data_IF_691142751446
#
_entry.id   IF_691142751446
#
_cell.length_a   1.000
_cell.length_b   1.000
_cell.length_c   1.000
_cell.angle_alpha   90.00
_cell.angle_beta   90.00
_cell.angle_gamma   90.00
#
_symmetry.space_group_name_H-M   'P 1'
#
loop_
_entity.id
_entity.type
_entity.pdbx_description
1 polymer ?
#
# COMPACT_ATOMS: atom_id res chain seq x y z
N UNK A 1 -67.84 104.76 38.84
CA UNK A 1 -67.72 102.96 38.70
C UNK A 1 -66.68 102.79 38.17
N UNK A 2 -65.64 102.14 38.09
CA UNK A 2 -64.40 101.84 38.15
C UNK A 2 -64.49 100.29 37.05
N UNK A 3 -64.08 99.93 35.74
CA UNK A 3 -64.26 98.54 35.11
C UNK A 3 -62.84 98.30 34.38
N UNK A 4 -61.95 98.97 34.72
CA UNK A 4 -60.73 98.81 34.88
C UNK A 4 -59.97 97.50 34.77
N UNK A 5 -60.38 96.82 35.48
CA UNK A 5 -59.59 95.78 36.00
C UNK A 5 -60.29 94.44 35.28
N UNK A 6 -61.96 93.97 35.16
CA UNK A 6 -62.73 93.50 34.65
C UNK A 6 -62.63 93.43 33.25
N UNK A 7 -61.94 94.30 32.69
CA UNK A 7 -62.03 94.98 31.02
C UNK A 7 -60.23 94.23 31.36
N UNK A 8 -59.50 94.19 31.55
CA UNK A 8 -57.69 94.12 31.37
C UNK A 8 -58.10 92.34 31.70
N UNK A 9 -58.85 92.00 32.55
CA UNK A 9 -58.77 90.20 32.44
C UNK A 9 -59.57 89.87 31.46
N UNK A 10 -60.97 90.33 31.31
CA UNK A 10 -61.69 90.03 29.98
C UNK A 10 -60.58 90.28 28.51
N UNK A 11 -60.32 91.30 28.34
CA UNK A 11 -58.70 91.28 27.08
C UNK A 11 -57.73 89.93 27.08
N UNK A 12 -57.31 89.89 28.28
CA UNK A 12 -56.81 88.81 28.93
C UNK A 12 -56.96 87.63 28.06
N UNK A 13 -58.11 87.10 28.48
CA UNK A 13 -58.51 85.53 28.61
C UNK A 13 -59.59 84.89 27.48
N UNK A 14 -59.91 86.20 26.71
CA UNK A 14 -61.00 86.02 25.97
C UNK A 14 -60.30 85.66 24.75
N UNK A 15 -59.01 84.95 24.42
CA UNK A 15 -58.50 84.15 23.20
C UNK A 15 -58.24 82.75 23.46
N UNK A 16 -58.56 82.70 24.70
CA UNK A 16 -58.42 81.60 24.88
C UNK A 16 -58.99 80.24 24.40
N UNK A 17 -58.68 79.13 23.99
CA UNK A 17 -58.94 77.97 23.07
C UNK A 17 -59.90 76.83 23.41
N UNK A 18 -60.82 76.81 22.98
CA UNK A 18 -61.90 75.13 23.11
C UNK A 18 -60.73 73.66 23.44
N UNK A 19 -60.22 73.73 22.41
CA UNK A 19 -59.69 72.60 22.37
C UNK A 19 -59.13 72.13 23.03
N UNK A 20 -57.95 72.63 24.37
CA UNK A 20 -57.64 72.39 25.24
C UNK A 20 -57.83 72.15 26.56
N UNK A 21 -59.11 71.78 26.59
CA UNK A 21 -59.97 72.04 28.37
C UNK A 21 -60.98 71.04 28.03
N UNK A 22 -61.64 70.42 29.28
CA UNK A 22 -63.16 69.70 29.10
C UNK A 22 -64.24 70.65 28.94
N UNK A 23 -64.81 70.16 28.38
CA UNK A 23 -66.15 70.55 28.11
C UNK A 23 -67.17 71.31 29.17
N UNK A 24 -67.41 70.61 30.51
CA UNK A 24 -68.02 71.74 31.42
C UNK A 24 -67.12 72.54 31.74
N UNK A 25 -65.55 72.51 31.83
CA UNK A 25 -64.90 73.62 32.48
C UNK A 25 -64.87 75.19 31.60
N UNK A 26 -64.41 74.27 30.42
CA UNK A 26 -64.68 75.33 29.31
C UNK A 26 -66.28 76.05 29.10
N UNK A 27 -67.22 75.49 29.36
CA UNK A 27 -68.55 76.02 29.84
C UNK A 27 -68.51 77.14 30.42
N UNK A 28 -68.32 76.91 31.26
CA UNK A 28 -68.29 77.51 32.97
C UNK A 28 -67.50 78.70 32.23
N UNK A 29 -66.19 78.87 32.03
CA UNK A 29 -65.74 79.58 31.54
C UNK A 29 -65.55 80.87 30.64
N UNK A 30 -66.66 80.03 29.61
CA UNK A 30 -67.39 80.54 28.22
C UNK A 30 -68.60 81.56 28.66
N UNK A 31 -69.43 80.79 30.34
CA UNK A 31 -70.37 81.81 30.52
C UNK A 31 -70.25 82.85 31.15
N UNK A 32 -68.93 83.07 31.94
CA UNK A 32 -68.30 83.85 32.54
C UNK A 32 -67.67 85.18 31.28
N UNK A 33 -66.99 84.74 30.88
CA UNK A 33 -66.17 85.84 30.14
C UNK A 33 -67.14 86.17 29.11
N UNK A 34 -68.61 86.05 28.79
CA UNK A 34 -70.08 86.52 28.01
C UNK A 34 -70.84 87.41 29.40
N UNK A 35 -71.02 86.52 30.45
CA UNK A 35 -71.13 87.86 31.81
C UNK A 35 -70.38 89.25 31.41
N UNK A 36 -68.82 88.26 31.87
CA UNK A 36 -68.23 90.25 32.31
C UNK A 36 -68.26 90.72 30.93
N UNK A 37 -68.06 90.13 29.32
CA UNK A 37 -68.87 91.03 28.55
C UNK A 37 -69.98 91.97 28.36
N UNK A 38 -70.88 91.57 28.64
CA UNK A 38 -72.65 92.42 29.40
C UNK A 38 -72.46 93.08 30.49
N UNK A 39 -71.16 92.92 31.76
CA UNK A 39 -71.33 93.96 32.64
C UNK A 39 -70.17 94.95 32.14
N UNK A 40 -69.07 94.65 31.45
CA UNK A 40 -68.46 95.39 30.94
C UNK A 40 -69.72 96.28 29.64
N UNK A 41 -70.26 96.13 29.06
CA UNK A 41 -71.38 96.91 27.96
C UNK A 41 -72.17 97.70 28.90
N UNK A 42 -72.93 97.20 29.74
CA UNK A 42 -74.03 97.88 31.05
C UNK A 42 -73.49 99.28 31.16
N UNK A 43 -74.33 100.17 30.98
CA UNK A 43 -73.99 101.82 31.35
C UNK A 43 -74.51 102.02 32.68
N UNK A 44 -74.92 101.35 33.32
CA UNK A 44 -75.59 101.18 34.35
C UNK A 44 -75.29 100.39 35.62
N UNK A 45 -74.24 99.40 34.83
CA UNK A 45 -73.74 98.56 36.36
C UNK A 45 -73.19 99.01 37.29
N UNK A 46 -73.56 98.47 38.27
CA UNK A 46 -73.17 98.45 40.04
C UNK A 46 -71.08 98.09 40.47
N UNK A 47 -70.32 98.54 41.23
CA UNK A 47 -69.21 98.43 41.48
C UNK A 47 -69.69 96.94 41.90
N UNK A 48 -70.24 96.64 42.38
CA UNK A 48 -70.49 95.21 43.49
C UNK A 48 -70.64 94.37 42.18
N UNK A 49 -71.31 94.56 41.08
CA UNK A 49 -71.99 93.56 39.64
C UNK A 49 -70.23 93.48 38.72
N UNK A 50 -69.58 94.91 38.71
CA UNK A 50 -68.46 94.96 38.28
C UNK A 50 -67.52 93.93 38.92
N UNK A 51 -67.58 93.72 39.81
CA UNK A 51 -66.37 93.21 41.06
C UNK A 51 -66.68 91.58 40.75
N UNK A 52 -68.41 91.65 41.21
CA UNK A 52 -68.54 89.79 41.10
C UNK A 52 -68.12 89.36 39.90
N UNK A 53 -68.49 90.05 38.79
CA UNK A 53 -68.68 89.24 37.10
C UNK A 53 -67.02 89.51 36.93
N UNK A 54 -65.97 89.81 37.39
CA UNK A 54 -64.47 90.36 37.83
C UNK A 54 -64.18 88.26 38.56
N UNK A 55 -64.21 88.21 39.40
CA UNK A 55 -64.22 87.22 40.52
C UNK A 55 -64.74 85.87 39.93
N UNK A 56 -65.82 86.47 39.07
CA UNK A 56 -66.64 84.90 38.24
C UNK A 56 -65.82 84.59 37.36
N UNK A 57 -65.34 85.26 36.46
CA UNK A 57 -64.31 85.59 35.70
C UNK A 57 -63.14 84.72 35.62
N UNK A 58 -62.27 85.91 36.73
CA UNK A 58 -60.73 84.85 37.09
C UNK A 58 -60.92 83.50 38.12
N UNK A 59 -62.31 82.74 38.79
CA UNK A 59 -62.51 81.94 38.84
C UNK A 59 -62.72 80.76 38.10
N UNK A 60 -63.27 80.96 36.85
CA UNK A 60 -63.72 80.33 35.88
C UNK A 60 -62.50 79.82 34.88
N UNK A 61 -61.51 80.86 35.08
CA UNK A 61 -60.40 80.77 34.06
C UNK A 61 -59.61 80.42 34.92
N UNK A 62 -59.15 80.47 36.17
CA UNK A 62 -58.35 79.27 37.15
C UNK A 62 -59.37 78.04 37.07
N UNK A 63 -60.58 77.78 36.60
CA UNK A 63 -60.79 76.59 36.88
C UNK A 63 -61.06 75.87 35.62
N UNK A 64 -60.44 76.24 34.62
CA UNK A 64 -60.22 75.39 33.36
C UNK A 64 -59.28 74.38 33.62
N UNK A 65 -60.12 72.78 33.09
CA UNK A 65 -59.28 71.83 33.37
C UNK A 65 -58.95 71.25 31.64
N UNK A 66 -57.53 71.25 31.75
CA UNK A 66 -57.17 70.22 30.42
C UNK A 66 -57.71 68.80 30.07
N UNK A 67 -57.94 68.52 29.04
CA UNK A 67 -58.71 67.40 28.23
C UNK A 67 -57.28 66.49 28.82
N UNK A 68 -57.39 65.28 29.36
CA UNK A 68 -57.00 64.36 29.33
C UNK A 68 -56.13 63.85 28.41
N UNK A 69 -55.17 63.30 28.14
CA UNK A 69 -54.27 62.72 26.69
C UNK A 69 -54.98 61.88 26.69
N UNK A 70 -55.47 61.34 25.32
CA UNK A 70 -55.79 60.03 25.51
C UNK A 70 -54.57 58.53 25.57
N UNK A 71 -55.42 57.99 25.92
CA UNK A 71 -54.22 56.99 26.72
C UNK A 71 -53.72 56.18 25.74
N UNK A 72 -52.64 56.02 25.04
CA UNK A 72 -52.43 55.00 24.13
C UNK A 72 -51.48 53.63 24.49
N UNK A 73 -52.36 52.43 24.49
CA UNK A 73 -51.82 51.25 24.45
C UNK A 73 -51.06 50.51 23.93
N UNK A 74 -49.80 50.89 24.54
CA UNK A 74 -48.54 49.55 23.64
C UNK A 74 -48.01 48.48 23.81
N UNK A 75 -48.95 48.44 24.92
CA UNK A 75 -48.32 47.06 25.78
C UNK A 75 -48.35 45.45 24.59
N UNK A 76 -49.06 45.31 23.67
CA UNK A 76 -49.14 44.27 22.73
C UNK A 76 -47.89 44.33 21.80
N UNK A 77 -47.40 45.71 21.26
CA UNK A 77 -46.08 45.84 20.87
C UNK A 77 -44.91 45.71 21.25
N UNK A 78 -44.86 45.77 23.05
CA UNK A 78 -43.66 45.96 23.40
C UNK A 78 -43.79 45.05 24.19
N UNK A 79 -44.73 43.61 23.52
CA UNK A 79 -44.52 42.48 23.92
C UNK A 79 -43.95 41.40 22.96
N UNK A 80 -44.60 42.39 21.60
CA UNK A 80 -44.03 41.70 20.44
C UNK A 80 -42.67 41.59 20.15
N UNK A 81 -42.11 43.07 20.26
CA UNK A 81 -40.81 43.78 20.59
C UNK A 81 -39.77 42.60 21.57
N UNK A 82 -40.20 42.12 22.40
CA UNK A 82 -39.35 41.72 23.43
C UNK A 82 -38.87 40.18 23.33
N UNK A 83 -40.49 39.77 22.79
CA UNK A 83 -40.17 37.96 22.15
C UNK A 83 -39.34 37.68 20.87
N UNK A 84 -39.26 38.98 20.05
CA UNK A 84 -38.58 38.61 18.71
C UNK A 84 -37.47 39.52 18.32
N UNK A 85 -37.15 40.56 19.53
CA UNK A 85 -35.54 41.53 19.34
C UNK A 85 -34.16 40.67 19.47
N UNK A 86 -34.31 39.41 19.38
CA UNK A 86 -33.34 38.59 19.82
C UNK A 86 -32.61 37.70 18.90
N UNK A 87 -34.09 37.77 18.31
CA UNK A 87 -33.86 36.52 16.78
C UNK A 87 -32.58 37.09 16.19
N UNK A 88 -31.83 36.04 15.51
CA UNK A 88 -30.40 36.04 15.01
C UNK A 88 -30.96 36.07 13.55
N UNK A 89 -30.11 36.40 12.31
CA UNK A 89 -30.17 35.88 11.42
C UNK A 89 -30.11 35.13 10.56
N UNK A 90 -29.34 33.94 10.96
CA UNK A 90 -29.16 32.63 10.88
C UNK A 90 -28.99 32.18 9.34
N UNK A 91 -29.46 31.21 8.99
CA UNK A 91 -29.85 31.06 7.56
C UNK A 91 -30.86 31.48 7.22
N UNK A 92 -31.65 32.88 7.50
CA UNK A 92 -32.69 33.38 6.34
C UNK A 92 -32.09 34.27 5.12
N UNK A 93 -33.20 34.18 4.25
CA UNK A 93 -32.30 35.06 3.41
C UNK A 93 -32.64 36.69 3.96
N UNK A 94 -31.51 37.45 3.06
CA UNK A 94 -31.54 38.94 3.17
C UNK A 94 -32.57 39.56 2.92
N UNK A 95 -33.40 39.44 2.14
CA UNK A 95 -34.83 40.06 1.45
C UNK A 95 -35.25 39.94 2.73
N UNK A 96 -35.78 38.85 3.64
CA UNK A 96 -36.75 38.67 4.73
C UNK A 96 -36.25 38.98 5.64
N UNK A 97 -34.69 38.45 6.22
CA UNK A 97 -33.90 39.34 7.26
C UNK A 97 -33.87 40.67 7.30
N UNK A 98 -33.82 41.58 6.49
CA UNK A 98 -33.95 42.94 5.89
C UNK A 98 -35.34 43.49 6.28
N UNK A 99 -36.32 43.01 5.82
CA UNK A 99 -37.68 43.62 6.03
C UNK A 99 -37.95 43.18 7.37
N UNK A 100 -37.69 41.88 8.61
CA UNK A 100 -37.81 41.64 9.68
C UNK A 100 -36.86 42.68 10.63
N UNK A 101 -35.72 43.41 10.22
CA UNK A 101 -35.08 44.43 10.87
C UNK A 101 -35.52 45.74 10.46
N UNK A 102 -36.01 46.28 9.75
CA UNK A 102 -36.47 47.25 9.42
C UNK A 102 -38.16 47.24 10.04
N UNK A 103 -38.91 46.16 10.52
CA UNK A 103 -40.21 46.18 10.80
C UNK A 103 -39.57 46.61 12.75
N UNK A 104 -38.20 45.65 13.36
CA UNK A 104 -37.87 45.71 14.29
C UNK A 104 -37.77 46.90 14.67
N UNK A 105 -36.73 47.70 13.64
CA UNK A 105 -36.75 48.94 14.16
C UNK A 105 -37.27 50.38 13.97
N UNK A 106 -38.85 49.82 13.06
CA UNK A 106 -40.01 50.77 13.32
C UNK A 106 -40.48 50.55 14.65
N UNK A 107 -40.81 49.54 14.90
CA UNK A 107 -41.59 48.93 16.30
C UNK A 107 -40.95 49.98 17.57
N UNK A 108 -39.28 49.87 17.73
CA UNK A 108 -38.74 50.35 18.72
C UNK A 108 -38.95 52.15 18.48
N UNK A 109 -38.81 52.85 17.47
CA UNK A 109 -39.32 54.00 17.28
C UNK A 109 -40.75 54.38 17.64
N UNK A 110 -41.54 53.56 17.47
CA UNK A 110 -42.61 53.89 17.71
C UNK A 110 -43.30 53.43 19.07
N UNK A 111 -42.56 52.48 19.84
CA UNK A 111 -42.65 52.53 21.26
C UNK A 111 -41.60 53.71 21.86
N UNK A 112 -40.71 54.00 22.03
CA UNK A 112 -40.40 55.26 22.40
C UNK A 112 -40.91 56.85 21.76
N UNK A 113 -41.77 56.52 20.87
CA UNK A 113 -42.30 58.10 20.83
C UNK A 113 -43.38 58.13 21.62
N UNK A 114 -43.43 59.08 22.50
CA UNK A 114 -44.33 59.53 23.73
C UNK A 114 -45.37 59.86 22.83
N UNK A 115 -45.77 60.78 21.33
CA UNK A 115 -46.55 61.25 20.67
C UNK A 115 -47.94 60.33 19.75
N UNK A 116 -47.31 59.05 19.54
CA UNK A 116 -47.55 58.26 18.09
C UNK A 116 -49.18 57.76 19.15
N UNK A 117 -49.79 57.97 17.95
CA UNK A 117 -50.76 57.44 17.75
C UNK A 117 -51.35 55.95 17.83
N UNK A 118 -52.17 55.57 18.41
CA UNK A 118 -53.24 53.97 18.42
C UNK A 118 -52.72 53.16 17.15
N UNK A 119 -53.41 54.00 15.86
CA UNK A 119 -53.41 53.37 14.73
C UNK A 119 -51.55 53.50 14.43
N UNK A 120 -50.50 54.34 14.58
CA UNK A 120 -49.42 54.12 14.19
C UNK A 120 -48.79 52.73 15.36
N UNK A 121 -49.25 52.77 16.73
CA UNK A 121 -48.84 51.59 17.55
C UNK A 121 -49.73 50.42 16.59
N UNK A 122 -50.79 50.37 16.62
CA UNK A 122 -51.43 49.02 15.58
C UNK A 122 -50.80 48.73 14.30
N UNK A 123 -50.17 49.54 13.71
CA UNK A 123 -49.42 49.25 11.86
C UNK A 123 -48.23 48.96 12.85
N UNK A 124 -47.17 49.45 13.63
CA UNK A 124 -46.10 49.40 13.97
C UNK A 124 -45.83 47.32 14.56
N UNK A 125 -47.11 47.14 15.48
CA UNK A 125 -47.18 45.84 15.44
C UNK A 125 -47.56 44.44 14.73
N UNK A 126 -48.60 45.31 13.45
CA UNK A 126 -48.82 44.19 12.60
C UNK A 126 -47.64 44.21 11.64
N UNK A 127 -47.12 44.96 11.53
CA UNK A 127 -45.84 45.57 10.36
C UNK A 127 -44.72 44.46 10.70
N UNK A 128 -44.54 44.16 12.42
CA UNK A 128 -43.17 43.13 13.20
C UNK A 128 -44.29 41.85 12.87
N UNK A 129 -44.97 41.62 13.54
CA UNK A 129 -45.77 40.28 13.29
C UNK A 129 -45.37 39.82 12.33
N UNK A 130 -46.00 40.94 10.61
CA UNK A 130 -45.79 40.09 9.68
C UNK A 130 -44.12 39.90 9.23
N UNK A 131 -43.69 40.64 9.50
CA UNK A 131 -42.31 40.31 9.16
C UNK A 131 -41.64 39.03 9.73
N UNK A 132 -41.89 39.16 10.87
CA UNK A 132 -41.26 38.14 11.54
C UNK A 132 -41.70 36.28 11.02
N UNK A 133 -42.99 36.39 10.65
CA UNK A 133 -43.70 35.34 9.85
C UNK A 133 -43.55 35.13 8.49
N UNK A 134 -42.62 36.31 8.75
CA UNK A 134 -42.48 36.59 6.54
C UNK A 134 -40.98 36.20 6.80
N UNK A 135 -40.11 36.08 7.71
CA UNK A 135 -38.41 35.00 8.09
C UNK A 135 -38.71 34.06 6.74
N UNK A 136 -37.66 33.83 5.63
CA UNK A 136 -37.37 32.72 4.74
C UNK A 136 -36.14 32.10 4.98
N UNK A 137 -36.39 30.94 5.35
CA UNK A 137 -34.76 30.56 4.90
C UNK A 137 -34.17 30.01 3.40
N UNK A 138 -33.01 30.71 3.37
CA UNK A 138 -31.98 30.03 2.03
C UNK A 138 -32.24 28.96 1.86
N UNK A 139 -32.67 29.01 0.35
CA UNK A 139 -32.85 27.42 -0.32
C UNK A 139 -31.55 26.75 0.37
N UNK A 140 -31.67 25.35 0.26
CA UNK A 140 -30.51 24.57 0.12
C UNK A 140 -30.17 24.05 -1.26
N UNK A 141 -28.85 23.89 -1.67
CA UNK A 141 -28.48 23.37 -2.63
C UNK A 141 -29.20 22.58 -3.22
N UNK A 142 -29.87 22.44 -4.39
CA UNK A 142 -30.52 20.98 -5.10
C UNK A 142 -29.56 19.96 -5.53
N UNK A 143 -28.41 20.37 -5.47
CA UNK A 143 -26.89 19.37 -6.11
C UNK A 143 -25.70 19.63 -4.84
N UNK A 144 -25.15 18.81 -5.13
CA UNK A 144 -23.78 18.99 -4.14
C UNK A 144 -22.26 18.11 -4.93
N UNK A 145 -21.57 18.69 -4.46
CA UNK A 145 -20.50 18.39 -5.14
C UNK A 145 -19.49 16.79 -4.60
N UNK A 146 -19.48 15.93 -5.79
CA UNK A 146 -18.70 14.59 -4.94
C UNK A 146 -17.69 14.52 -5.81
N UNK A 147 -16.49 14.54 -5.05
CA UNK A 147 -14.82 14.25 -5.26
C UNK A 147 -14.81 13.12 -5.17
N UNK A 148 -14.36 11.74 -6.01
CA UNK A 148 -13.38 10.61 -5.97
C UNK A 148 -11.97 10.64 -5.97
N UNK A 149 -11.40 10.79 -4.84
CA UNK A 149 -9.92 10.59 -5.07
C UNK A 149 -9.22 9.75 -4.84
N UNK A 150 -8.15 9.31 -5.61
CA UNK A 150 -7.50 7.74 -5.54
C UNK A 150 -6.38 7.91 -5.48
N UNK A 151 -5.53 7.63 -4.12
CA UNK A 151 -4.42 7.78 -3.69
C UNK A 151 -3.33 7.03 -3.40
N UNK A 152 -2.06 6.83 -3.89
CA UNK A 152 -1.11 6.07 -3.80
C UNK A 152 -0.95 5.56 -1.67
N UNK A 153 -0.66 4.83 -1.11
CA UNK A 153 -0.95 4.82 0.34
C UNK A 153 0.17 5.05 0.82
N UNK A 154 1.52 4.67 -0.06
CA UNK A 154 2.74 4.66 0.01
C UNK A 154 3.17 6.37 0.22
N UNK A 155 3.02 6.91 -0.98
CA UNK A 155 3.23 8.39 -1.35
C UNK A 155 2.91 9.36 -0.49
N UNK A 156 1.55 9.23 -0.72
CA UNK A 156 0.38 10.30 -0.28
C UNK A 156 0.32 10.95 -1.73
N UNK A 157 0.69 10.45 -2.73
CA UNK A 157 0.20 11.26 -4.19
C UNK A 157 -1.20 10.84 -4.71
N UNK A 158 -1.76 11.65 -4.99
CA UNK A 158 -2.81 11.82 -5.83
C UNK A 158 -2.83 10.99 -7.94
N UNK A 159 -3.43 9.66 -7.27
CA UNK A 159 -3.29 9.09 -9.03
C UNK A 159 -4.21 9.96 -9.48
N UNK A 160 -5.39 9.68 -9.13
CA UNK A 160 -6.49 10.29 -9.82
C UNK A 160 -7.81 10.97 -9.37
N UNK A 161 -8.61 11.70 -9.96
CA UNK A 161 -9.41 12.75 -9.65
C UNK A 161 -10.63 12.46 -9.73
N UNK A 162 -12.41 12.56 -9.95
CA UNK A 162 -13.13 12.71 -10.20
C UNK A 162 -13.98 13.52 -9.76
N UNK A 163 -14.45 14.43 -10.36
CA UNK A 163 -15.84 15.16 -9.88
C UNK A 163 -17.62 14.94 -10.62
N UNK A 164 -18.21 14.86 -9.87
CA UNK A 164 -19.56 15.01 -10.23
C UNK A 164 -20.32 15.70 -9.13
N UNK A 165 -21.87 16.29 -9.84
CA UNK A 165 -22.61 17.03 -9.21
C UNK A 165 -24.14 15.81 -9.02
N UNK A 166 -24.43 15.61 -7.77
CA UNK A 166 -25.25 14.58 -7.42
C UNK A 166 -26.15 15.23 -6.13
N UNK A 167 -27.41 15.19 -7.18
CA UNK A 167 -28.52 15.52 -6.54
C UNK A 167 -28.83 15.39 -5.14
N UNK A 168 -29.36 16.22 -4.15
CA UNK A 168 -29.73 16.39 -2.37
C UNK A 168 -30.36 15.37 -2.44
N UNK A 169 -30.19 14.50 -1.40
CA UNK A 169 -31.05 13.28 -1.04
C UNK A 169 -30.81 11.89 -1.53
N UNK A 170 -30.25 11.93 -2.60
CA UNK A 170 -29.41 10.90 -3.65
C UNK A 170 -28.61 9.97 -3.02
N UNK A 171 -28.67 8.64 -3.28
CA UNK A 171 -27.26 7.53 -2.82
C UNK A 171 -26.37 7.45 -4.17
N UNK A 172 -25.44 7.90 -3.49
CA UNK A 172 -23.86 7.76 -4.80
C UNK A 172 -23.06 6.62 -4.13
N UNK A 173 -22.81 5.79 -5.31
CA UNK A 173 -21.74 4.67 -5.02
C UNK A 173 -20.57 5.10 -5.52
N UNK A 174 -19.80 5.70 -4.93
CA UNK A 174 -18.15 5.83 -5.87
C UNK A 174 -17.42 4.66 -5.52
N UNK A 175 -16.78 4.45 -7.28
CA UNK A 175 -15.74 3.24 -6.87
C UNK A 175 -14.32 3.18 -7.18
N UNK A 176 -13.78 2.45 -6.51
CA UNK A 176 -12.56 2.47 -7.18
C UNK A 176 -11.78 1.98 -8.37
N UNK A 177 -11.07 2.82 -9.21
CA UNK A 177 -10.71 2.23 -10.51
C UNK A 177 -9.86 1.25 -10.21
N UNK A 178 -9.89 0.22 -11.35
CA UNK A 178 -9.42 -0.93 -11.98
C UNK A 178 -7.97 -0.45 -13.40
N UNK A 179 -8.33 0.90 -13.85
CA UNK A 179 -7.43 0.90 -15.21
C UNK A 179 -6.26 2.23 -14.44
N UNK A 180 -5.68 1.31 -13.03
CA UNK A 180 -4.43 2.13 -12.59
C UNK A 180 -2.87 1.01 -13.46
N UNK A 181 -2.82 1.00 -14.62
CA UNK A 181 -2.13 -0.33 -14.84
C UNK A 181 -0.93 0.40 -15.22
N UNK A 182 0.20 -1.02 -15.92
CA UNK A 182 1.49 -1.21 -16.36
C UNK A 182 0.90 -1.90 -17.50
N UNK A 183 2.02 -1.72 -18.68
CA UNK A 183 2.15 -2.60 -19.61
C UNK A 183 1.76 -3.98 -19.43
N UNK A 184 1.77 -4.24 -18.00
CA UNK A 184 1.85 -5.87 -17.90
C UNK A 184 1.37 -5.99 -16.79
N UNK A 185 0.89 -5.06 -15.79
CA UNK A 185 0.30 -5.61 -14.73
C UNK A 185 -0.46 -4.60 -14.05
N UNK A 186 -1.47 -4.74 -12.95
CA UNK A 186 -1.73 -3.31 -12.25
C UNK A 186 -0.14 -2.35 -11.48
N UNK A 187 -0.67 -1.30 -11.80
CA UNK A 187 0.59 -0.57 -11.01
C UNK A 187 0.31 -0.20 -9.46
N UNK A 188 -0.91 -0.41 -9.17
CA UNK A 188 -1.51 -0.69 -8.62
C UNK A 188 -2.71 -1.50 -7.90
N UNK A 189 -2.50 -1.79 -6.75
CA UNK A 189 -4.06 -2.37 -6.26
C UNK A 189 -4.35 -2.13 -5.15
N UNK A 190 -6.19 -2.24 -5.18
CA UNK A 190 -6.75 -1.15 -4.48
C UNK A 190 -6.95 -2.03 -2.88
N UNK A 191 -6.57 -0.62 -1.95
CA UNK A 191 -6.11 -1.19 -0.18
C UNK A 191 -7.88 -1.63 0.17
N UNK A 192 -8.37 -2.48 0.69
CA UNK A 192 -9.92 -2.61 1.44
C UNK A 192 -10.79 -2.13 0.38
N UNK A 193 -12.01 -1.65 0.60
CA UNK A 193 -13.25 -2.03 -0.23
C UNK A 193 -13.34 -1.21 -1.66
N UNK A 194 -13.85 -2.03 -2.97
CA UNK A 194 -14.25 -1.43 -4.03
C UNK A 194 -14.65 -0.14 -4.45
N UNK A 195 -15.71 -0.51 -3.19
CA UNK A 195 -17.13 0.42 -3.43
C UNK A 195 -17.49 1.43 -2.03
N UNK A 196 -17.50 2.85 -2.05
CA UNK A 196 -18.47 3.26 -1.57
C UNK A 196 -19.35 3.98 -1.39
N UNK A 197 -20.56 4.05 -0.53
CA UNK A 197 -22.17 4.05 -0.71
C UNK A 197 -22.33 5.12 0.16
N UNK A 198 -22.61 6.48 -0.01
CA UNK A 198 -24.05 7.42 1.23
C UNK A 198 -24.52 8.67 0.30
N UNK A 199 -25.42 8.64 1.03
CA UNK A 199 -26.43 9.57 0.53
C UNK A 199 -26.02 11.18 0.42
N UNK A 200 -25.84 11.87 -0.57
CA UNK A 200 -25.27 13.11 -0.63
C UNK A 200 -26.34 14.31 0.06
N UNK A 201 -26.33 14.66 0.93
CA UNK A 201 -26.70 15.60 1.39
C UNK A 201 -25.34 17.10 1.77
N UNK A 202 -24.12 17.09 1.62
CA UNK A 202 -23.24 18.36 1.75
C UNK A 202 -22.48 17.78 0.30
N UNK A 203 -21.46 18.90 0.27
CA UNK A 203 -20.05 18.37 -0.81
C UNK A 203 -19.43 17.12 0.16
N UNK A 204 -19.28 16.15 -0.60
CA UNK A 204 -18.52 14.76 0.36
C UNK A 204 -17.59 14.11 -0.69
N UNK A 205 -16.52 14.00 0.02
CA UNK A 205 -14.89 13.84 -0.50
C UNK A 205 -15.05 12.22 -0.55
N UNK A 206 -14.77 10.93 -1.70
CA UNK A 206 -14.46 9.58 -1.52
C UNK A 206 -13.10 9.13 -1.27
N UNK A 207 -12.87 8.82 -0.86
CA UNK A 207 -11.20 8.42 -0.98
C UNK A 207 -10.77 7.16 -1.50
N UNK A 208 -9.92 6.51 -1.86
CA UNK A 208 -9.70 5.14 -2.02
C UNK A 208 -7.97 4.93 -2.33
N UNK A 209 -7.35 4.18 -1.48
CA UNK A 209 -6.29 4.07 -1.29
C UNK A 209 -5.64 3.10 -1.86
N UNK A 210 -4.69 3.35 -2.83
CA UNK A 210 -3.87 2.35 -3.57
C UNK A 210 -2.30 1.70 -2.98
N UNK A 211 -2.35 0.38 -2.94
CA UNK A 211 -0.45 -0.38 -2.85
C UNK A 211 -0.23 -0.24 -3.84
N UNK A 212 0.72 -0.01 -4.44
CA UNK A 212 2.22 -0.43 -5.36
C UNK A 212 2.34 -1.56 -5.37
N UNK A 213 2.35 -2.07 -6.48
CA UNK A 213 2.37 -3.69 -7.11
C UNK A 213 4.14 -3.39 -7.71
N UNK A 214 4.99 -4.38 -7.50
CA UNK A 214 6.19 -3.85 -7.89
C UNK A 214 6.12 -5.62 -8.63
N UNK A 215 7.29 -5.74 -9.65
CA UNK A 215 7.25 -6.55 -10.52
C UNK A 215 8.38 -7.75 -10.05
N UNK A 216 8.46 -8.86 -9.77
CA UNK A 216 9.55 -9.79 -9.83
C UNK A 216 9.83 -10.56 -10.81
N UNK A 217 10.93 -10.44 -11.42
CA UNK A 217 11.42 -11.30 -12.71
C UNK A 217 11.82 -12.18 -12.43
N UNK A 218 11.47 -13.40 -13.03
CA UNK A 218 12.20 -14.72 -12.78
C UNK A 218 12.80 -15.33 -14.15
N UNK A 219 14.17 -14.84 -14.45
CA UNK A 219 14.57 -15.67 -15.82
C UNK A 219 15.47 -16.85 -15.26
N UNK A 220 15.58 -17.84 -16.47
CA UNK A 220 16.76 -19.10 -16.37
C UNK A 220 17.88 -18.40 -16.82
N UNK A 221 18.91 -19.59 -16.41
CA UNK A 221 20.46 -19.17 -17.61
C UNK A 221 21.34 -20.32 -17.60
N UNK A 222 22.33 -20.65 -18.51
CA UNK A 222 22.96 -21.77 -18.59
C UNK A 222 23.64 -21.64 -17.53
N UNK A 223 24.60 -22.82 -16.76
CA UNK A 223 25.95 -22.22 -16.59
C UNK A 223 26.77 -24.03 -17.16
N UNK A 224 27.87 -23.41 -17.55
CA UNK A 224 28.61 -24.54 -18.20
C UNK A 224 28.20 -25.30 -19.12
N UNK A 225 26.68 -24.93 -19.64
CA UNK A 225 26.64 -25.53 -20.86
C UNK A 225 26.75 -25.01 -22.02
N UNK A 226 27.47 -25.70 -23.50
CA UNK A 226 27.56 -25.14 -24.57
C UNK A 226 26.56 -24.39 -25.43
N UNK A 227 26.80 -23.60 -25.87
CA UNK A 227 26.26 -22.73 -26.76
C UNK A 227 25.84 -23.03 -28.08
N UNK A 228 25.91 -24.58 -28.75
CA UNK A 228 25.95 -25.51 -29.34
C UNK A 228 24.75 -26.12 -28.98
N UNK A 229 24.47 -26.55 -27.70
CA UNK A 229 23.08 -27.13 -27.10
C UNK A 229 21.77 -26.78 -27.94
N UNK A 230 21.29 -27.36 -28.57
CA UNK A 230 19.69 -27.03 -29.29
C UNK A 230 19.34 -27.05 -28.77
N UNK A 231 18.78 -27.31 -27.51
CA UNK A 231 17.83 -26.78 -26.56
C UNK A 231 18.10 -25.36 -25.37
N UNK A 232 19.51 -24.81 -25.69
CA UNK A 232 19.60 -23.86 -25.17
C UNK A 232 18.81 -22.41 -24.84
N UNK A 233 18.23 -22.25 -25.61
CA UNK A 233 17.33 -21.09 -26.35
C UNK A 233 16.35 -21.05 -25.34
N UNK A 234 15.77 -22.49 -24.48
CA UNK A 234 14.52 -22.12 -23.88
C UNK A 234 15.06 -21.59 -22.77
N UNK A 235 16.15 -21.93 -22.12
CA UNK A 235 16.67 -21.14 -21.08
C UNK A 235 16.55 -19.54 -21.02
N UNK A 236 17.49 -19.24 -21.87
CA UNK A 236 17.62 -17.54 -22.70
C UNK A 236 16.22 -17.14 -22.82
N UNK A 237 15.12 -17.56 -23.47
CA UNK A 237 13.65 -17.29 -23.66
C UNK A 237 12.74 -17.33 -22.40
N UNK A 238 12.92 -18.15 -21.25
CA UNK A 238 12.55 -17.90 -20.62
C UNK A 238 12.30 -16.66 -19.50
N UNK A 239 11.39 -15.95 -19.25
CA UNK A 239 11.17 -14.63 -18.38
C UNK A 239 9.89 -15.41 -17.43
N UNK A 240 9.62 -14.90 -16.23
CA UNK A 240 8.69 -14.55 -16.22
C UNK A 240 8.16 -13.57 -14.75
N UNK A 241 6.79 -12.75 -15.12
CA UNK A 241 6.78 -11.88 -14.07
C UNK A 241 5.82 -11.98 -13.24
N UNK A 242 6.30 -12.07 -12.00
CA UNK A 242 4.84 -11.72 -10.77
C UNK A 242 4.50 -10.94 -10.01
N UNK A 243 3.56 -10.19 -10.44
CA UNK A 243 2.99 -9.24 -9.98
C UNK A 243 3.01 -9.01 -8.09
N UNK A 244 3.93 -8.41 -6.74
CA UNK A 244 3.73 -8.08 -5.91
C UNK A 244 3.41 -7.26 -5.14
N UNK A 245 2.32 -7.14 -4.26
CA UNK A 245 1.92 -5.62 -3.22
C UNK A 245 3.08 -5.50 -2.57
N UNK A 246 3.23 -4.01 -2.48
CA UNK A 246 3.97 -3.36 -1.22
C UNK A 246 4.11 -4.34 -0.32
N UNK A 247 5.34 -4.77 0.25
CA UNK A 247 5.66 -5.12 1.25
C UNK A 247 5.02 -6.94 1.71
N UNK A 248 4.58 -7.35 0.39
CA UNK A 248 4.12 -8.42 1.02
C UNK A 248 4.91 -9.43 0.46
N UNK A 249 5.37 -10.82 0.90
CA UNK A 249 6.40 -11.97 0.77
C UNK A 249 6.19 -12.29 -0.40
N UNK A 250 6.77 -13.15 -1.19
CA UNK A 250 6.48 -14.47 -2.60
C UNK A 250 7.58 -15.08 -2.20
N UNK A 251 7.37 -16.51 -2.53
CA UNK A 251 8.17 -18.03 -2.60
C UNK A 251 7.82 -18.19 -4.20
N UNK A 252 9.27 -18.22 -4.80
CA UNK A 252 9.46 -18.89 -6.39
C UNK A 252 9.99 -19.86 -6.27
N UNK A 253 9.71 -20.91 -7.15
CA UNK A 253 10.14 -22.18 -7.67
C UNK A 253 10.51 -21.89 -8.86
N UNK A 254 11.64 -22.81 -8.53
CA UNK A 254 12.94 -22.72 -10.12
C UNK A 254 11.84 -23.46 -11.10
N UNK A 255 11.93 -22.63 -12.17
CA UNK A 255 11.46 -23.75 -13.64
C UNK A 255 11.75 -25.06 -13.66
N UNK A 256 10.90 -25.63 -14.39
CA UNK A 256 11.41 -27.13 -14.59
C UNK A 256 11.37 -27.13 -16.11
N UNK A 257 12.78 -27.61 -16.90
CA UNK A 257 13.02 -27.84 -18.30
C UNK A 257 13.37 -29.49 -18.42
N UNK A 258 12.82 -29.85 -19.79
CA UNK A 258 12.85 -31.11 -19.87
C UNK A 258 14.32 -31.28 -19.99
N UNK A 259 15.23 -30.76 -20.60
CA UNK A 259 17.15 -31.13 -20.84
C UNK A 259 17.88 -30.84 -19.78
N UNK A 260 17.30 -29.93 -18.89
CA UNK A 260 18.22 -29.26 -17.89
C UNK A 260 17.62 -29.16 -16.60
N UNK A 261 18.99 -29.60 -15.88
CA UNK A 261 18.36 -29.66 -14.48
C UNK A 261 18.81 -28.47 -13.83
N UNK A 262 18.50 -27.57 -12.39
CA UNK A 262 19.02 -27.02 -11.65
C UNK A 262 20.69 -26.85 -11.41
N UNK A 263 21.53 -26.48 -11.39
CA UNK A 263 22.88 -26.36 -11.14
C UNK A 263 23.02 -26.14 -9.68
N UNK A 264 23.10 -27.47 -8.82
CA UNK A 264 23.45 -26.40 -7.25
C UNK A 264 24.64 -25.99 -6.59
N UNK A 265 25.62 -25.60 -7.52
CA UNK A 265 26.67 -24.94 -7.68
C UNK A 265 26.40 -23.30 -7.37
N UNK A 266 25.46 -23.08 -8.42
CA UNK A 266 24.93 -21.44 -8.50
C UNK A 266 23.36 -21.74 -7.76
N UNK A 267 22.78 -22.54 -7.78
CA UNK A 267 21.42 -22.39 -7.60
C UNK A 267 21.04 -23.46 -6.23
N UNK A 268 21.71 -23.19 -5.14
CA UNK A 268 21.50 -24.48 -3.78
C UNK A 268 20.29 -24.58 -3.37
N UNK A 269 19.14 -23.87 -4.14
CA UNK A 269 17.51 -24.44 -3.32
C UNK A 269 16.89 -24.14 -4.51
N UNK A 270 15.69 -25.38 -4.63
CA UNK A 270 14.73 -24.83 -5.94
C UNK A 270 13.77 -23.64 -5.67
N UNK A 271 13.61 -22.60 -4.45
CA UNK A 271 13.12 -22.27 -4.39
C UNK A 271 13.87 -21.10 -3.71
N UNK A 272 13.14 -19.44 -3.97
CA UNK A 272 13.79 -18.11 -3.22
C UNK A 272 12.63 -17.83 -2.82
N UNK A 273 12.99 -17.67 -1.77
CA UNK A 273 11.81 -16.64 -0.94
C UNK A 273 12.35 -14.85 -0.51
N UNK A 274 11.44 -14.07 -1.41
CA UNK A 274 11.89 -12.51 -1.26
C UNK A 274 10.82 -11.89 -0.25
N UNK A 275 11.31 -11.56 0.66
CA UNK A 275 10.55 -10.99 2.06
C UNK A 275 10.36 -9.26 1.75
N UNK A 276 8.86 -8.72 2.38
CA UNK A 276 8.85 -7.57 2.26
C UNK A 276 9.08 -6.55 0.65
N UNK A 277 8.62 -7.18 -0.26
CA UNK A 277 9.00 -6.58 -1.83
C UNK A 277 8.81 -5.44 -1.75
N UNK A 278 9.15 -4.33 -1.94
CA UNK A 278 9.28 -2.56 -2.16
C UNK A 278 9.73 -2.26 -3.30
N UNK A 279 10.59 -2.82 -4.30
CA UNK A 279 10.61 -2.65 -5.01
C UNK A 279 10.82 -4.04 -6.50
N UNK A 280 10.83 -3.32 -7.88
CA UNK A 280 11.26 -4.46 -8.42
C UNK A 280 12.77 -5.26 -8.07
N UNK A 281 12.23 -6.47 -8.64
CA UNK A 281 13.26 -7.47 -8.74
C UNK A 281 13.84 -8.73 -9.31
N UNK A 282 14.82 -9.55 -9.13
CA UNK A 282 15.26 -10.06 -10.28
C UNK A 282 15.54 -11.31 -9.43
N UNK A 283 14.88 -12.52 -10.20
CA UNK A 283 15.48 -14.02 -9.46
C UNK A 283 16.03 -14.56 -10.91
N UNK A 284 17.48 -15.27 -10.83
CA UNK A 284 17.82 -16.25 -11.71
C UNK A 284 18.03 -17.79 -11.44
N UNK A 285 17.94 -18.65 -11.50
CA UNK A 285 18.24 -19.75 -11.75
C UNK A 285 19.18 -20.15 -12.68
N UNK A 286 20.28 -21.07 -11.95
CA UNK A 286 21.24 -21.30 -12.97
C UNK A 286 21.14 -23.23 -13.37
N UNK A 287 20.84 -23.43 -14.52
CA UNK A 287 20.99 -24.78 -15.04
C UNK A 287 21.65 -25.18 -16.15
N UNK A 288 21.84 -26.65 -15.55
CA UNK A 288 22.57 -27.42 -16.51
C UNK A 288 22.29 -28.87 -16.82
N UNK A 289 23.40 -29.56 -17.33
CA UNK A 289 23.55 -30.78 -17.78
C UNK A 289 23.76 -31.84 -16.91
N UNK A 290 22.77 -32.45 -16.67
CA UNK A 290 22.87 -33.80 -15.54
C UNK A 290 23.55 -35.25 -16.29
N UNK A 291 25.11 -35.79 -16.00
CA UNK A 291 25.64 -37.27 -16.42
C UNK A 291 25.96 -38.09 -15.77
N UNK A 292 26.04 -39.18 -15.72
CA UNK A 292 26.34 -40.27 -15.17
C UNK A 292 27.91 -40.69 -15.48
N UNK A 293 28.65 -41.06 -14.82
CA UNK A 293 29.97 -41.36 -14.67
C UNK A 293 29.73 -42.52 -13.85
N UNK A 294 29.89 -43.93 -14.80
CA UNK A 294 30.08 -45.00 -14.28
C UNK A 294 31.64 -45.76 -14.12
N UNK A 295 31.52 -45.97 -13.30
CA UNK A 295 33.21 -47.16 -12.81
C UNK A 295 32.96 -48.57 -13.03
N UNK A 296 33.58 -49.10 -14.10
CA UNK A 296 33.58 -50.31 -14.02
C UNK A 296 34.83 -50.80 -13.14
N UNK A 297 35.05 -52.50 -12.90
CA UNK A 297 36.03 -53.00 -12.90
C UNK A 297 35.21 -54.34 -13.42
N UNK A 298 36.40 -54.66 -14.16
CA UNK A 298 36.22 -55.89 -15.30
C UNK A 298 37.59 -56.78 -15.02
N UNK A 299 37.09 -58.48 -15.45
CA UNK A 299 38.48 -59.36 -15.74
C UNK A 299 38.41 -58.90 -17.00
N UNK A 300 39.97 -58.81 -17.03
CA UNK A 300 40.52 -58.11 -18.61
C UNK A 300 40.52 -59.61 -19.55
N UNK A 301 40.12 -60.99 -18.69
CA UNK A 301 40.30 -62.42 -19.95
C UNK A 301 38.81 -62.48 -20.27
N UNK A 302 37.92 -62.74 -19.22
CA UNK A 302 36.70 -62.58 -19.36
C UNK A 302 35.85 -61.65 -19.66
N UNK A 303 36.24 -60.25 -19.66
CA UNK A 303 35.35 -59.33 -19.66
C UNK A 303 33.85 -58.99 -18.62
N UNK A 304 34.39 -60.15 -17.31
CA UNK A 304 33.26 -60.02 -16.62
C UNK A 304 33.51 -58.75 -15.56
N UNK A 305 32.43 -58.53 -14.94
CA UNK A 305 32.62 -56.91 -14.26
C UNK A 305 32.31 -57.49 -13.15
N UNK A 306 33.24 -57.39 -12.19
CA UNK A 306 33.23 -57.63 -10.85
C UNK A 306 33.14 -56.68 -9.84
N UNK A 307 32.78 -55.58 -10.26
CA UNK A 307 31.78 -54.41 -9.71
C UNK A 307 31.79 -53.52 -10.46
N UNK A 308 30.94 -52.65 -10.17
CA UNK A 308 30.44 -51.22 -10.82
C UNK A 308 29.56 -50.37 -9.83
N UNK A 309 29.63 -49.31 -10.54
CA UNK A 309 28.90 -47.88 -9.36
C UNK A 309 28.83 -46.57 -10.40
N UNK A 310 27.81 -45.99 -10.02
CA UNK A 310 27.51 -44.66 -10.68
C UNK A 310 27.72 -43.65 -9.57
N UNK A 311 28.37 -42.13 -10.05
CA UNK A 311 28.23 -40.97 -9.60
C UNK A 311 27.60 -40.17 -10.85
N UNK A 312 26.89 -39.26 -10.01
CA UNK A 312 26.14 -38.14 -10.59
C UNK A 312 26.67 -36.90 -10.77
N UNK A 313 27.13 -36.25 -11.72
CA UNK A 313 28.32 -35.61 -12.03
C UNK A 313 27.58 -34.36 -12.72
N UNK A 314 27.55 -32.96 -12.60
CA UNK A 314 26.94 -31.92 -13.62
C UNK A 314 27.88 -31.46 -15.06
N UNK A 315 27.98 -30.68 -15.43
CA UNK A 315 28.45 -30.25 -16.83
C UNK A 315 29.22 -29.29 -16.65
N UNK A 316 31.11 -29.98 -16.84
CA UNK A 316 32.06 -29.38 -16.93
C UNK A 316 32.45 -29.42 -15.68
N UNK A 317 32.07 -30.66 -14.54
CA UNK A 317 32.88 -31.29 -13.50
C UNK A 317 33.72 -32.15 -13.74
N UNK A 318 34.59 -32.47 -13.13
CA UNK A 318 35.72 -33.51 -13.11
C UNK A 318 35.35 -34.26 -11.77
N UNK A 319 35.69 -35.50 -12.54
CA UNK A 319 35.62 -36.83 -11.71
C UNK A 319 36.78 -37.74 -11.47
N UNK A 320 37.35 -37.95 -9.81
CA UNK A 320 38.06 -38.78 -9.73
C UNK A 320 37.67 -39.84 -8.78
N UNK A 321 38.54 -41.41 -9.47
CA UNK A 321 37.75 -42.73 -8.57
C UNK A 321 39.59 -43.35 -8.63
N UNK A 322 39.60 -43.82 -7.53
CA UNK A 322 40.19 -45.06 -6.87
C UNK A 322 40.08 -46.48 -7.51
N UNK A 323 41.18 -47.18 -7.41
CA UNK A 323 41.15 -48.53 -8.06
C UNK A 323 40.46 -49.36 -6.47
N UNK A 324 39.88 -50.34 -6.66
CA UNK A 324 39.56 -51.26 -6.24
C UNK A 324 40.67 -52.38 -5.69
N UNK A 325 41.47 -52.06 -4.31
CA UNK A 325 41.98 -53.81 -4.25
C UNK A 325 40.86 -54.92 -4.47
N UNK A 326 41.80 -55.86 -5.03
CA UNK A 326 40.83 -57.20 -4.89
C UNK A 326 41.99 -58.04 -5.09
N UNK A 327 42.97 -58.56 -4.53
CA UNK A 327 44.23 -58.93 -4.35
C UNK A 327 44.07 -60.32 -3.64
N UNK A 328 43.13 -60.40 -2.70
CA UNK A 328 42.72 -61.37 -2.04
C UNK A 328 42.16 -62.62 -2.70
N UNK A 329 41.76 -62.07 -3.87
CA UNK A 329 40.60 -62.80 -4.79
C UNK A 329 41.31 -63.29 -6.11
N UNK A 330 43.08 -62.59 -6.01
CA UNK A 330 43.82 -63.02 -7.16
C UNK A 330 43.53 -62.09 -8.25
N UNK A 331 42.94 -60.82 -8.08
CA UNK A 331 42.92 -59.80 -9.07
C UNK A 331 43.80 -58.78 -9.21
N UNK A 332 44.46 -58.72 -10.27
CA UNK A 332 45.89 -57.73 -10.08
C UNK A 332 45.63 -56.67 -10.93
N UNK A 333 45.85 -55.17 -10.72
CA UNK A 333 45.17 -53.90 -11.35
C UNK A 333 46.66 -54.16 -12.86
N UNK A 334 45.88 -54.06 -14.13
CA UNK A 334 46.44 -54.16 -15.52
C UNK A 334 46.55 -52.49 -15.62
N UNK A 335 47.90 -52.16 -16.29
CA UNK A 335 48.12 -50.75 -16.25
C UNK A 335 47.38 -50.64 -17.82
N UNK A 336 45.92 -50.35 -17.86
CA UNK A 336 45.55 -50.19 -18.89
C UNK A 336 45.14 -48.53 -19.49
N UNK A 337 46.09 -48.09 -19.99
CA UNK A 337 46.17 -46.63 -20.67
C UNK A 337 45.18 -46.25 -21.24
N UNK A 338 43.87 -46.10 -20.92
CA UNK A 338 42.51 -45.84 -21.40
C UNK A 338 43.53 -43.95 -21.92
N UNK A 339 43.78 -43.75 -22.73
CA UNK A 339 43.65 -42.09 -23.18
C UNK A 339 42.90 -41.37 -23.08
N UNK A 340 41.59 -41.82 -22.34
CA UNK A 340 40.45 -40.94 -22.46
C UNK A 340 40.41 -40.26 -20.88
N UNK A 341 41.21 -41.02 -20.14
CA UNK A 341 40.95 -40.66 -18.93
C UNK A 341 42.89 -40.16 -18.51
N UNK A 342 43.09 -39.54 -17.40
CA UNK A 342 44.00 -38.98 -17.02
C UNK A 342 44.67 -39.90 -15.46
N UNK A 343 45.74 -40.87 -15.63
CA UNK A 343 45.87 -41.47 -14.64
C UNK A 343 47.18 -40.84 -13.65
N UNK A 344 46.89 -40.69 -12.24
CA UNK A 344 47.85 -40.20 -11.54
C UNK A 344 49.22 -41.61 -11.19
N UNK A 345 49.81 -41.18 -9.86
CA UNK A 345 51.38 -42.05 -10.23
C UNK A 345 50.30 -43.32 -8.90
N UNK A 346 49.44 -43.01 -7.74
CA UNK A 346 49.17 -43.76 -7.18
C UNK A 346 47.98 -44.74 -8.44
N UNK A 347 47.68 -44.89 -9.37
CA UNK A 347 47.06 -45.31 -10.42
C UNK A 347 44.90 -44.55 -10.02
N UNK A 348 45.22 -43.78 -9.64
CA UNK A 348 43.66 -42.82 -9.50
C UNK A 348 43.53 -42.40 -11.11
N UNK A 349 42.10 -42.83 -11.63
CA UNK A 349 41.43 -42.50 -12.78
C UNK A 349 40.79 -40.78 -12.68
N UNK A 350 41.30 -39.70 -13.31
CA UNK A 350 40.85 -38.69 -13.69
C UNK A 350 40.06 -37.99 -14.65
N UNK A 351 38.79 -37.73 -15.02
CA UNK A 351 38.18 -37.12 -15.85
C UNK A 351 37.64 -36.00 -15.45
N UNK A 352 38.32 -34.92 -16.57
CA UNK A 352 37.78 -33.34 -16.11
C UNK A 352 37.18 -32.97 -17.63
N UNK A 353 35.84 -31.93 -17.27
CA UNK A 353 35.14 -31.18 -18.23
C UNK A 353 34.26 -32.41 -18.76
N UNK A 354 33.15 -33.23 -17.80
CA UNK A 354 32.29 -33.92 -18.59
C UNK A 354 31.58 -33.03 -18.95
N UNK A 355 30.79 -33.73 -20.14
CA UNK A 355 30.25 -33.45 -21.12
C UNK A 355 29.04 -34.13 -21.25
N UNK A 356 29.11 -35.32 -21.47
CA UNK A 356 28.11 -36.39 -21.55
C UNK A 356 28.55 -37.89 -20.42
N UNK A 357 27.13 -38.68 -20.58
CA UNK A 357 27.84 -39.71 -19.83
C UNK A 357 29.39 -40.72 -20.16
N UNK A 358 30.03 -41.03 -18.90
CA UNK A 358 31.51 -41.19 -18.96
C UNK A 358 31.84 -42.73 -18.40
N UNK A 359 32.67 -43.90 -18.63
CA UNK A 359 33.16 -44.67 -18.15
C UNK A 359 34.33 -44.89 -17.62
N UNK A 360 35.03 -44.89 -16.79
CA UNK A 360 35.82 -45.03 -16.38
C UNK A 360 35.95 -46.75 -16.08
N UNK A 361 36.90 -47.34 -16.94
CA UNK A 361 37.28 -48.97 -16.42
C UNK A 361 38.55 -49.59 -15.89
N UNK A 362 38.79 -49.67 -15.19
CA UNK A 362 39.48 -50.60 -14.24
C UNK A 362 40.04 -52.24 -14.53
N UNK A 363 40.72 -52.59 -15.47
CA UNK A 363 41.11 -53.80 -15.50
C UNK A 363 41.63 -54.58 -14.39
N UNK A 364 41.72 -55.68 -14.60
CA UNK A 364 42.24 -56.73 -13.84
C UNK A 364 42.42 -57.85 -14.52
N UNK A 365 43.46 -58.42 -14.27
CA UNK A 365 44.19 -59.95 -14.73
C UNK A 365 43.97 -60.74 -13.35
N UNK A 366 43.20 -61.90 -13.42
CA UNK A 366 42.73 -62.90 -12.36
C UNK A 366 44.37 -63.72 -12.45
N UNK A 367 45.13 -64.08 -11.44
CA UNK A 367 46.40 -64.71 -11.90
C UNK A 367 46.13 -65.96 -10.61
N UNK A 368 46.18 -67.39 -10.99
CA UNK A 368 46.50 -68.40 -9.83
C UNK A 368 47.72 -68.20 -8.98
N UNK A 369 47.58 -68.57 -7.94
CA UNK A 369 49.29 -69.18 -7.38
C UNK A 369 49.97 -69.73 -8.15
N UNK A 370 49.32 -70.92 -8.87
CA UNK A 370 50.17 -71.75 -8.96
C UNK A 370 50.33 -70.98 -11.33
N UNK A 371 49.80 -70.34 -11.55
CA UNK A 371 50.20 -69.66 -13.22
C UNK A 371 51.07 -68.83 -13.02
N UNK A 372 51.27 -67.95 -11.35
CA UNK A 372 52.76 -67.11 -11.09
C UNK A 372 53.55 -68.11 -10.46
N UNK A 373 53.16 -69.21 -10.00
CA UNK A 373 54.97 -69.90 -9.55
C UNK A 373 55.11 -70.23 -11.03
N UNK A 374 54.68 -71.01 -12.26
CA UNK A 374 55.09 -71.18 -13.25
C UNK A 374 56.06 -70.06 -14.08
N UNK A 375 55.24 -68.62 -14.10
CA UNK A 375 55.75 -68.05 -14.99
C UNK A 375 57.13 -67.72 -14.41
N UNK A 376 57.22 -67.37 -12.88
CA UNK A 376 58.43 -66.77 -11.63
C UNK A 376 59.66 -67.98 -12.44
N UNK A 377 58.91 -69.47 -12.49
CA UNK A 377 60.18 -70.24 -12.56
C UNK A 377 60.26 -70.44 -14.06
N UNK A 378 59.52 -70.52 -14.93
CA UNK A 378 60.27 -69.83 -16.35
C UNK A 378 61.37 -68.99 -16.55
N UNK A 379 60.76 -67.82 -15.42
CA UNK A 379 62.16 -66.76 -15.62
C UNK A 379 63.37 -66.74 -15.14
N UNK A 380 62.85 -67.65 -13.92
CA UNK A 380 64.14 -67.59 -13.49
C UNK A 380 65.55 -68.26 -13.80
N UNK A 381 64.54 -69.62 -15.06
CA UNK A 381 65.39 -70.14 -15.51
C UNK A 381 65.84 -69.67 -16.59
N UNK A 382 65.04 -68.81 -17.43
CA UNK A 382 65.84 -68.22 -18.45
C UNK A 382 67.16 -67.40 -18.09
N UNK A 383 66.92 -66.67 -16.90
CA UNK A 383 68.16 -65.45 -16.76
C UNK A 383 69.31 -66.98 -15.91
N UNK A 384 69.24 -67.65 -15.57
CA UNK A 384 69.90 -69.06 -15.17
C UNK A 384 70.89 -69.11 -16.30
N UNK A 385 70.37 -68.97 -17.22
CA UNK A 385 70.51 -69.73 -18.58
C UNK A 385 71.34 -69.05 -19.47
N UNK A 386 70.98 -67.47 -19.18
CA UNK A 386 71.46 -66.21 -19.79
C UNK A 386 72.65 -66.00 -19.54
N UNK A 387 72.72 -66.05 -18.15
CA UNK A 387 74.10 -65.94 -17.08
C UNK A 387 75.03 -67.19 -16.95
N UNK A 388 74.64 -68.45 -17.15
CA UNK A 388 75.39 -69.90 -17.36
C UNK A 388 76.06 -69.49 -19.37
N UNK A 389 75.40 -69.05 -20.45
CA UNK A 389 75.59 -68.65 -21.88
C UNK A 389 77.04 -67.86 -21.46
N UNK A 390 76.14 -66.23 -20.76
CA UNK A 390 77.22 -65.51 -20.97
C UNK A 390 78.74 -66.11 -20.05
N UNK A 391 78.98 -66.85 -19.26
CA UNK A 391 80.12 -67.80 -18.59
C UNK A 391 80.47 -68.86 -19.24
N UNK A 392 79.83 -69.04 -20.68
CA UNK A 392 80.88 -70.61 -21.29
C UNK A 392 80.13 -71.80 -20.86
N UNK A 393 78.74 -71.78 -20.01
CA UNK A 393 78.72 -72.79 -19.60
C UNK A 393 77.20 -73.70 -20.07
N UNK A 394 76.98 -74.78 -20.67
CA UNK A 394 75.34 -74.95 -21.40
C UNK A 394 74.65 -74.94 -20.79
N UNK A 395 73.04 -74.13 -21.53
CA UNK A 395 72.11 -74.43 -20.70
C UNK A 395 71.32 -75.24 -19.95
N UNK A 396 70.73 -75.41 -18.68
CA UNK A 396 69.77 -76.12 -17.65
C UNK A 396 68.23 -76.63 -18.21
N UNK A 397 67.98 -77.62 -18.00
CA UNK A 397 66.63 -78.12 -18.04
C UNK A 397 66.37 -77.44 -16.51
N UNK A 398 65.16 -77.54 -16.82
CA UNK A 398 64.06 -77.48 -15.12
C UNK A 398 64.13 -78.51 -14.44
N UNK A 399 64.58 -78.10 -13.11
CA UNK A 399 65.12 -78.92 -11.90
C UNK A 399 64.43 -78.75 -10.32
N UNK A 400 64.47 -79.47 -9.53
CA UNK A 400 63.95 -78.77 -8.20
C UNK A 400 64.26 -77.85 -7.39
N UNK A 401 65.53 -77.24 -7.81
CA UNK A 401 66.24 -76.29 -7.09
C UNK A 401 65.50 -74.97 -7.57
N UNK A 402 65.84 -75.13 -9.01
CA UNK A 402 65.15 -73.49 -10.13
C UNK A 402 63.20 -74.08 -9.64
N UNK A 403 62.37 -74.81 -8.89
CA UNK A 403 61.24 -75.00 -8.16
C UNK A 403 61.74 -74.25 -6.95
N UNK A 404 62.21 -74.72 -6.24
CA UNK A 404 62.34 -73.82 -5.06
C UNK A 404 62.40 -72.39 -4.68
N UNK A 405 63.33 -71.84 -5.69
CA UNK A 405 63.29 -70.83 -5.69
C UNK A 405 62.20 -70.06 -6.12
N UNK A 406 61.69 -70.47 -7.51
CA UNK A 406 60.52 -69.64 -7.91
C UNK A 406 59.63 -70.02 -7.11
N UNK A 407 59.16 -70.85 -6.20
CA UNK A 407 58.24 -70.97 -5.21
C UNK A 407 58.48 -69.44 -4.64
N UNK A 408 59.68 -69.80 -3.91
CA UNK A 408 60.11 -68.66 -2.91
C UNK A 408 59.70 -67.10 -3.68
N UNK A 409 60.03 -67.08 -4.58
CA UNK A 409 60.11 -65.57 -5.36
C UNK A 409 58.54 -65.20 -5.62
N UNK A 410 57.71 -66.21 -6.35
CA UNK A 410 56.38 -66.07 -6.30
C UNK A 410 54.89 -65.65 -5.27
N UNK A 411 56.20 -66.12 -4.10
CA UNK A 411 55.04 -65.95 -2.58
C UNK A 411 55.91 -64.77 -2.21
N UNK A 412 57.01 -64.25 -2.53
CA UNK A 412 57.88 -62.38 -2.55
C UNK A 412 56.83 -61.70 -3.23
N UNK A 413 56.80 -61.78 -4.48
CA UNK A 413 55.78 -61.58 -5.76
C UNK A 413 54.52 -61.36 -4.96
N UNK A 414 53.75 -62.16 -4.67
CA UNK A 414 52.22 -61.93 -3.82
C UNK A 414 52.19 -61.15 -2.62
N UNK A 415 53.10 -61.41 -1.97
CA UNK A 415 53.00 -60.63 -0.20
C UNK A 415 53.70 -59.69 -0.51
N UNK A 416 54.45 -59.31 -1.00
CA UNK A 416 55.23 -57.77 -1.13
C UNK A 416 55.54 -57.24 -3.09
N UNK A 417 54.42 -56.03 -2.97
CA UNK A 417 54.25 -55.63 -4.00
C UNK A 417 55.06 -54.26 -4.45
N UNK A 418 56.33 -54.65 -3.70
CA UNK A 418 57.31 -53.46 -4.42
C UNK A 418 58.96 -54.10 -3.77
N UNK A 419 59.49 -54.77 -5.13
CA UNK A 419 61.00 -54.70 -5.63
C UNK A 419 61.53 -54.62 -6.95
N UNK A 420 62.14 -53.61 -6.85
CA UNK A 420 63.24 -53.04 -8.22
C UNK A 420 64.21 -54.21 -8.04
N UNK A 421 65.28 -55.12 -8.80
CA UNK A 421 66.09 -55.75 -8.64
C UNK A 421 67.14 -55.09 -9.97
N UNK A 422 68.86 -55.08 -10.06
CA UNK A 422 69.82 -54.98 -11.22
C UNK A 422 69.18 -56.12 -12.24
N UNK A 423 69.03 -55.81 -13.50
CA UNK A 423 68.37 -56.77 -14.49
C UNK A 423 67.27 -57.21 -14.39
N UNK A 424 66.23 -56.90 -13.65
CA UNK A 424 64.92 -57.98 -13.37
C UNK A 424 63.56 -57.12 -13.60
N UNK A 425 63.04 -57.34 -14.49
CA UNK A 425 61.96 -56.15 -14.42
C UNK A 425 60.75 -56.06 -13.13
N UNK A 426 59.56 -55.17 -13.00
CA UNK A 426 59.25 -55.20 -12.05
C UNK A 426 57.94 -56.11 -12.04
N UNK A 427 56.73 -56.00 -11.32
CA UNK A 427 55.97 -57.09 -10.94
C UNK A 427 55.06 -56.80 -12.10
N UNK A 428 54.97 -55.30 -12.44
CA UNK A 428 54.18 -55.19 -13.56
C UNK A 428 54.68 -55.36 -14.85
N UNK A 429 55.67 -55.40 -15.55
CA UNK A 429 56.69 -56.13 -16.45
C UNK A 429 55.69 -57.74 -16.70
N UNK A 430 55.57 -58.05 -15.57
CA UNK A 430 55.01 -59.69 -15.49
C UNK A 430 53.42 -59.33 -15.81
N UNK A 431 52.90 -58.62 -15.36
CA UNK A 431 51.43 -58.32 -16.16
C UNK A 431 51.26 -57.95 -17.49
N UNK A 432 52.12 -56.80 -17.61
CA UNK A 432 52.89 -56.69 -18.85
C UNK A 432 53.03 -57.86 -19.81
N UNK A 433 53.66 -59.19 -19.27
CA UNK A 433 53.85 -60.27 -20.23
C UNK A 433 52.48 -61.09 -20.17
N UNK A 434 51.40 -61.27 -19.73
CA UNK A 434 50.46 -61.63 -19.44
C UNK A 434 49.18 -61.24 -19.90
N UNK A 435 49.22 -59.84 -21.11
CA UNK A 435 48.29 -58.84 -21.52
C UNK A 435 47.68 -58.38 -20.87
N UNK A 436 48.02 -57.72 -19.25
CA UNK A 436 47.84 -56.48 -19.05
C UNK A 436 49.26 -55.45 -19.42
#
# INVERSE_FOLDING_TARGET
MNKSALEALYTSVKGTKKGDYTDNTWNAFQTALNNAKKVLNDSKATQKQVDSAKNTLDSAYKGLKKKPAPTVNKTELQALYNQVKSTAKGDFTEGSWNNFQTALSNAKKVLDDSKASQTQVNNAKNSLDSAFKGLQHKPKPSEYAVTVRHMNRQTGTLLKEEHVSVKAGTSYTAKARTDLTNFEAPQYQVNGNETQTQTINTNTTFTFYYDEVFLVEVKARPNKVSDTDPNIQELYNYSKSYPVVYGQSITIEAPMFTNFVLDPRESSSNTVTLNNVTSNQGINFAYTHQYNVTVNHINVDTNAVLSTETQTVYEGDSFSTSWKNMTDQNYFLCRNDDSSVTVDKNGQRVINNVDQNRTITFKYKNISLSDLNNYVRQKELAWLNSYRQQNGVAPMQFNDIVQQAADIRAKELQVSFSHYRPGGGTFQDLLESLGC
#
